data_IF_481623666114
#
_entry.id   IF_481623666114
#
_cell.length_a   1.000
_cell.length_b   1.000
_cell.length_c   1.000
_cell.angle_alpha   90.00
_cell.angle_beta   90.00
_cell.angle_gamma   90.00
#
_symmetry.space_group_name_H-M   'P 1'
#
loop_
_entity.id
_entity.type
_entity.pdbx_description
1 polymer ?
#
# COMPACT_ATOMS: atom_id res chain seq x y z
N UNK A 1 9.26 15.25 35.64
CA UNK A 1 10.44 15.30 35.15
C UNK A 1 10.29 14.99 33.94
N UNK A 2 10.09 15.96 33.12
CA UNK A 2 10.10 15.99 31.31
C UNK A 2 11.38 15.45 30.62
N UNK A 3 11.75 14.31 30.43
CA UNK A 3 13.26 14.38 29.25
C UNK A 3 12.92 15.51 27.58
N UNK A 4 13.80 16.36 28.09
CA UNK A 4 14.19 17.31 26.53
C UNK A 4 15.42 16.17 26.35
N UNK A 5 14.61 15.50 24.86
CA UNK A 5 15.25 15.06 23.58
C UNK A 5 15.94 16.06 22.91
N UNK A 6 17.18 16.41 22.88
CA UNK A 6 17.96 17.54 22.10
C UNK A 6 17.82 16.45 20.70
N UNK A 7 17.18 17.01 19.33
CA UNK A 7 17.03 16.10 17.75
C UNK A 7 17.87 16.55 17.00
N UNK A 8 19.16 17.54 17.63
CA UNK A 8 19.65 18.81 16.88
C UNK A 8 21.22 18.12 16.44
N UNK A 9 21.62 16.56 17.12
CA UNK A 9 22.43 16.31 16.47
C UNK A 9 22.51 15.65 14.51
N UNK A 10 23.38 15.43 13.97
CA UNK A 10 23.68 15.94 12.75
C UNK A 10 22.65 14.57 11.55
N UNK A 11 21.71 15.75 11.09
CA UNK A 11 20.73 15.63 10.18
C UNK A 11 21.42 14.92 8.83
N UNK A 12 21.80 14.44 8.70
CA UNK A 12 23.22 13.93 7.08
C UNK A 12 22.31 12.90 6.31
N UNK A 13 21.38 12.45 6.94
CA UNK A 13 20.79 12.02 6.28
C UNK A 13 19.28 12.35 5.82
N UNK A 14 19.12 11.98 4.10
CA UNK A 14 18.23 12.84 3.16
C UNK A 14 16.70 11.55 4.12
N UNK A 15 15.80 12.77 3.99
CA UNK A 15 14.20 11.94 4.65
C UNK A 15 13.91 10.69 3.88
N UNK A 16 14.11 9.47 4.06
CA UNK A 16 13.89 7.92 3.88
C UNK A 16 12.96 7.41 4.50
N UNK A 17 12.20 6.16 3.84
CA UNK A 17 11.30 5.33 4.32
C UNK A 17 11.90 4.08 4.84
N UNK A 18 13.20 4.15 4.73
CA UNK A 18 14.01 2.16 4.54
C UNK A 18 13.91 1.55 5.86
N UNK A 19 14.09 2.97 7.23
CA UNK A 19 13.84 2.32 8.19
C UNK A 19 12.41 1.86 8.52
N UNK A 20 11.40 2.50 8.26
CA UNK A 20 10.22 1.67 8.13
C UNK A 20 9.88 0.60 7.32
N UNK A 21 10.18 0.75 6.02
CA UNK A 21 9.97 -0.77 5.48
C UNK A 21 10.87 -1.69 6.06
N UNK A 22 12.07 -1.49 6.57
CA UNK A 22 12.94 -2.65 7.25
C UNK A 22 12.06 -3.22 8.45
N UNK A 23 11.54 -2.47 9.11
CA UNK A 23 10.89 -2.62 10.25
C UNK A 23 9.74 -3.47 9.54
N UNK A 24 8.77 -3.29 9.22
CA UNK A 24 7.32 -3.59 8.74
C UNK A 24 7.62 -4.77 7.29
N UNK A 25 8.93 -5.33 7.22
CA UNK A 25 9.46 -6.00 5.65
C UNK A 25 8.34 -7.09 5.67
N UNK A 26 8.60 -7.64 6.94
CA UNK A 26 7.84 -9.14 6.74
C UNK A 26 6.51 -9.45 6.74
N UNK A 27 5.87 -8.32 7.42
CA UNK A 27 4.49 -8.28 7.42
C UNK A 27 3.82 -7.57 6.34
N UNK A 28 4.49 -6.68 5.42
CA UNK A 28 4.70 -6.09 4.05
C UNK A 28 4.52 -8.08 2.95
N UNK A 29 5.19 -8.79 3.06
CA UNK A 29 5.32 -9.78 2.60
C UNK A 29 3.41 -10.75 2.65
N UNK A 30 3.04 -10.38 4.14
CA UNK A 30 1.86 -11.21 4.39
C UNK A 30 0.87 -10.12 4.05
N UNK A 31 0.82 -9.00 4.33
CA UNK A 31 -0.05 -8.11 3.51
C UNK A 31 -0.42 -8.38 2.00
N UNK A 32 0.87 -8.70 1.03
CA UNK A 32 1.32 -8.76 -0.43
C UNK A 32 0.19 -10.34 -0.62
N UNK A 33 0.51 -11.23 0.22
CA UNK A 33 0.55 -12.90 -0.08
C UNK A 33 -1.34 -12.15 0.38
N UNK A 34 -1.74 -11.79 0.90
CA UNK A 34 -3.51 -11.74 1.75
C UNK A 34 -3.75 -10.74 0.12
N UNK A 35 -3.58 -10.01 -0.16
CA UNK A 35 -4.12 -9.25 -1.83
C UNK A 35 -4.80 -9.94 -2.56
N UNK A 36 -3.16 -10.98 -2.91
CA UNK A 36 -3.54 -11.70 -3.92
C UNK A 36 -4.32 -12.86 -3.86
N UNK A 37 -4.85 -13.64 -2.54
CA UNK A 37 -5.43 -14.59 -1.71
C UNK A 37 -7.15 -13.72 -2.03
N UNK A 38 -7.19 -12.28 -1.83
CA UNK A 38 -8.50 -11.58 -1.36
C UNK A 38 -9.27 -11.08 -2.53
N UNK A 39 -8.42 -11.52 -3.71
CA UNK A 39 -8.21 -10.78 -5.09
C UNK A 39 -8.83 -12.09 -6.36
N UNK A 40 -9.43 -13.24 -5.49
CA UNK A 40 -10.06 -14.27 -6.11
C UNK A 40 -10.93 -14.40 -6.19
N UNK A 41 -11.22 -14.30 -7.93
CA UNK A 41 -12.89 -14.33 -8.50
C UNK A 41 -12.95 -14.96 -9.59
N UNK A 42 -14.09 -15.20 -10.28
CA UNK A 42 -14.77 -15.67 -11.60
C UNK A 42 -14.39 -14.72 -12.57
N UNK A 43 -14.39 -13.45 -12.41
CA UNK A 43 -14.24 -12.04 -13.16
C UNK A 43 -13.35 -12.28 -13.36
N UNK A 44 -12.36 -12.41 -14.42
CA UNK A 44 -10.73 -12.94 -14.76
C UNK A 44 -9.94 -10.98 -14.53
N UNK A 45 -11.04 -9.71 -14.39
CA UNK A 45 -10.37 -8.93 -14.34
C UNK A 45 -9.95 -8.89 -13.01
N UNK A 46 -10.65 -8.98 -11.87
CA UNK A 46 -10.25 -8.85 -10.45
C UNK A 46 -8.87 -9.52 -10.26
N UNK A 47 -8.65 -10.91 -10.62
CA UNK A 47 -7.20 -11.53 -10.15
C UNK A 47 -6.15 -10.76 -11.18
N UNK A 48 -6.52 -10.35 -12.59
CA UNK A 48 -5.79 -9.35 -13.30
C UNK A 48 -4.93 -7.97 -12.21
N UNK A 49 -6.16 -6.93 -11.85
CA UNK A 49 -5.86 -6.02 -11.38
C UNK A 49 -5.21 -6.29 -9.93
N UNK A 50 -5.16 -7.72 -9.33
CA UNK A 50 -4.31 -8.23 -7.67
C UNK A 50 -3.09 -8.29 -8.07
N UNK A 51 -2.86 -8.54 -9.81
CA UNK A 51 -1.52 -8.88 -9.90
C UNK A 51 -0.58 -7.20 -10.37
N UNK A 52 -1.50 -6.45 -10.68
CA UNK A 52 -1.49 -4.74 -11.19
C UNK A 52 -0.97 -4.03 -9.96
N UNK A 53 -2.07 -4.44 -8.86
CA UNK A 53 -1.77 -3.65 -7.52
C UNK A 53 -0.38 -4.39 -7.11
N UNK A 54 -0.09 -5.38 -7.07
CA UNK A 54 1.10 -5.88 -6.93
C UNK A 54 2.87 -5.63 -7.42
N UNK A 55 2.33 -5.36 -8.72
CA UNK A 55 4.04 -5.40 -9.41
C UNK A 55 4.11 -3.74 -9.46
N UNK A 56 2.53 -3.11 -9.91
CA UNK A 56 2.95 -1.22 -10.28
C UNK A 56 3.74 -0.67 -9.32
N UNK A 57 4.63 -1.40 -8.47
CA UNK A 57 6.03 -0.45 -7.69
C UNK A 57 5.06 0.51 -6.98
N UNK A 58 4.32 0.75 -5.95
CA UNK A 58 3.70 1.55 -5.43
C UNK A 58 5.16 1.48 -3.48
N UNK A 59 5.48 3.23 -3.08
CA UNK A 59 5.75 3.01 -1.91
C UNK A 59 5.12 2.19 -1.15
N UNK A 60 4.48 1.72 -0.92
CA UNK A 60 3.40 0.85 0.20
C UNK A 60 3.09 1.42 1.26
N UNK A 61 3.16 2.93 1.77
CA UNK A 61 3.07 4.09 2.59
C UNK A 61 1.74 2.97 3.72
N UNK A 62 1.15 3.52 3.01
CA UNK A 62 -0.41 3.40 3.83
C UNK A 62 -0.96 1.73 4.57
N UNK A 63 -0.34 0.56 4.04
CA UNK A 63 -0.19 -0.26 4.89
C UNK A 63 1.24 0.00 5.64
N UNK A 64 2.13 0.07 5.44
CA UNK A 64 3.36 0.56 6.35
C UNK A 64 2.95 1.35 7.56
N UNK A 65 2.13 2.27 7.48
CA UNK A 65 1.43 3.11 8.38
C UNK A 65 1.18 2.66 9.42
N UNK A 66 -0.13 1.56 8.96
CA UNK A 66 -1.20 0.56 9.24
C UNK A 66 -0.35 -0.61 10.07
N UNK A 67 0.50 -0.88 10.12
CA UNK A 67 1.34 -2.42 10.73
C UNK A 67 2.35 -1.32 11.59
N UNK A 68 2.93 -0.30 11.05
CA UNK A 68 4.14 -0.06 12.40
C UNK A 68 3.19 0.75 13.49
N UNK A 69 1.86 1.14 13.02
CA UNK A 69 0.87 1.96 14.28
C UNK A 69 0.44 1.03 14.98
N UNK A 70 0.47 -0.46 14.17
CA UNK A 70 -0.10 -1.46 15.28
C UNK A 70 1.32 -1.92 16.20
N UNK A 71 2.01 -2.35 15.99
CA UNK A 71 3.54 -2.39 16.33
C UNK A 71 3.58 -1.48 17.90
N UNK A 72 3.91 0.09 17.23
CA UNK A 72 4.17 0.48 17.97
C UNK A 72 3.20 0.81 19.70
N UNK A 73 2.01 0.42 19.26
CA UNK A 73 0.63 0.29 20.15
C UNK A 73 0.72 -0.90 20.81
N UNK A 74 1.97 -1.78 20.93
CA UNK A 74 2.29 -3.35 21.68
C UNK A 74 1.51 -4.35 21.06
N UNK A 75 0.70 -4.23 19.84
CA UNK A 75 -0.13 -5.09 19.15
C UNK A 75 0.56 -6.53 19.30
N UNK A 76 0.25 -7.75 19.49
CA UNK A 76 1.14 -8.60 19.18
C UNK A 76 0.08 -10.01 18.51
N UNK A 77 -1.16 -9.92 17.76
CA UNK A 77 -2.12 -10.43 17.34
C UNK A 77 -1.71 -10.34 15.46
N UNK A 78 -2.69 -10.67 14.72
CA UNK A 78 -2.60 -11.17 13.12
C UNK A 78 -3.31 -9.85 12.70
N UNK A 79 -4.24 -9.59 13.44
CA UNK A 79 -5.51 -8.68 12.76
C UNK A 79 -5.40 -7.09 11.83
N UNK A 80 -3.80 -7.00 12.04
CA UNK A 80 -3.02 -5.87 11.62
C UNK A 80 -3.03 -5.90 10.26
N UNK A 81 -3.08 -7.27 9.36
CA UNK A 81 -2.51 -7.78 8.65
C UNK A 81 -3.64 -7.29 7.96
N UNK A 82 -4.64 -7.84 8.26
CA UNK A 82 -6.10 -7.83 7.77
C UNK A 82 -6.66 -6.05 7.45
N UNK A 83 -6.16 -5.87 8.37
CA UNK A 83 -6.98 -4.14 8.41
C UNK A 83 -5.71 -3.49 7.09
N UNK A 84 -4.75 -3.58 7.60
CA UNK A 84 -3.39 -2.88 6.51
C UNK A 84 -4.02 -3.39 4.91
N UNK A 85 -3.96 -4.95 4.63
CA UNK A 85 -4.81 -5.13 3.66
C UNK A 85 -6.21 -4.39 2.89
N UNK A 86 -7.26 -4.33 3.90
CA UNK A 86 -8.30 -3.28 3.58
C UNK A 86 -7.58 -2.09 2.97
N UNK A 87 -6.90 -1.17 3.83
CA UNK A 87 -6.56 -0.16 3.82
C UNK A 87 -6.00 0.00 2.26
N UNK A 88 -5.34 -1.05 1.83
CA UNK A 88 -4.02 -1.22 0.32
C UNK A 88 -5.65 -0.78 -0.30
N UNK A 89 -6.50 -1.57 -0.72
CA UNK A 89 -7.46 -2.00 -0.91
C UNK A 89 -8.83 -1.10 -1.24
N UNK A 90 -8.88 -0.20 -0.05
CA UNK A 90 -9.49 0.93 -0.48
C UNK A 90 -8.68 2.03 -1.11
N UNK A 91 -7.54 2.26 -0.95
CA UNK A 91 -6.67 3.05 -2.16
C UNK A 91 -6.59 3.25 -3.14
N UNK A 92 -6.55 1.39 -3.66
CA UNK A 92 -6.37 0.92 -4.99
C UNK A 92 -7.99 1.41 -5.50
N UNK A 93 -9.22 0.66 -4.64
CA UNK A 93 -10.23 1.45 -5.68
C UNK A 93 -10.71 2.67 -5.58
N UNK A 94 -10.32 4.05 -4.82
CA UNK A 94 -10.35 4.97 -4.80
C UNK A 94 -9.30 5.87 -6.19
N UNK A 95 -8.26 5.15 -6.64
CA UNK A 95 -7.43 5.29 -7.47
C UNK A 95 -7.60 4.91 -9.05
N UNK A 96 -8.48 3.17 -8.69
CA UNK A 96 -9.22 3.45 -10.49
C UNK A 96 -10.09 3.82 -10.22
N UNK A 97 -11.35 4.55 -9.62
CA UNK A 97 -12.25 5.11 -9.62
C UNK A 97 -11.81 6.78 -9.85
N UNK A 98 -10.55 7.00 -9.44
CA UNK A 98 -9.87 8.27 -10.20
C UNK A 98 -9.63 8.47 -11.52
N UNK A 99 -9.11 7.05 -12.26
CA UNK A 99 -8.38 6.67 -13.45
C UNK A 99 -9.61 6.77 -14.64
N UNK A 100 -10.99 6.18 -14.15
CA UNK A 100 -12.16 6.23 -14.79
C UNK A 100 -12.86 7.94 -15.14
N UNK A 101 -13.01 8.43 -13.97
CA UNK A 101 -13.55 9.84 -14.23
C UNK A 101 -12.74 11.27 -14.18
N UNK A 102 -10.82 10.68 -14.33
CA UNK A 102 -9.72 11.72 -15.02
C UNK A 102 -9.79 11.72 -16.56
N UNK A 103 -10.76 10.45 -17.28
CA UNK A 103 -9.77 10.47 -18.46
C UNK A 103 -8.63 10.03 -19.00
N UNK A 104 -7.92 9.86 -17.82
CA UNK A 104 -6.25 9.75 -18.02
C UNK A 104 -5.93 8.59 -18.56
N UNK A 105 -5.36 8.89 -19.76
CA UNK A 105 -4.45 7.82 -20.52
C UNK A 105 -3.10 7.11 -19.48
N UNK A 106 -2.15 7.59 -19.01
CA UNK A 106 -1.74 7.22 -18.14
C UNK A 106 -0.96 7.42 -16.83
N UNK A 107 -1.02 6.46 -15.91
CA UNK A 107 -0.40 6.34 -14.18
C UNK A 107 0.77 6.38 -14.00
N UNK A 108 1.47 7.32 -13.26
CA UNK A 108 3.00 7.10 -13.25
C UNK A 108 4.08 6.51 -14.31
N UNK A 109 3.38 6.55 -15.50
CA UNK A 109 4.52 6.16 -16.64
C UNK A 109 3.84 5.40 -17.40
N UNK A 110 2.92 4.40 -16.90
CA UNK A 110 2.48 2.99 -17.04
C UNK A 110 0.69 3.35 -17.54
N UNK A 111 -0.18 2.75 -18.92
CA UNK A 111 -1.06 2.62 -19.18
C UNK A 111 -2.34 2.56 -17.82
N UNK A 112 -2.93 3.52 -17.97
CA UNK A 112 -3.73 3.57 -17.11
C UNK A 112 -4.63 2.44 -16.64
N UNK A 113 -5.59 2.01 -15.82
CA UNK A 113 -6.82 0.67 -15.62
C UNK A 113 -7.80 1.25 -16.67
N UNK A 114 -8.06 2.41 -17.12
CA UNK A 114 -8.73 2.47 -17.85
C UNK A 114 -8.49 2.86 -19.29
N UNK A 115 -7.12 2.99 -19.60
CA UNK A 115 -6.64 2.86 -20.97
C UNK A 115 -6.53 0.79 -21.39
N UNK A 116 -6.64 0.58 -20.35
CA UNK A 116 -5.97 -1.04 -20.82
C UNK A 116 -7.52 -2.03 -20.47
N UNK A 117 -8.51 -1.54 -20.07
CA UNK A 117 -9.83 -2.75 -20.13
C UNK A 117 -11.35 -1.39 -19.83
N UNK A 118 -11.21 -0.27 -20.30
CA UNK A 118 -12.72 0.74 -20.99
C UNK A 118 -13.31 1.03 -19.37
N UNK A 119 -13.66 2.15 -20.24
CA UNK A 119 -14.62 3.45 -18.71
C UNK A 119 -15.85 2.09 -18.20
N UNK A 120 -15.75 0.76 -18.67
CA UNK A 120 -17.48 0.61 -18.23
C UNK A 120 -17.12 -0.46 -17.32
N UNK A 121 -16.05 -0.96 -16.48
CA UNK A 121 -15.59 -2.17 -15.54
C UNK A 121 -16.46 -1.94 -14.32
#
# INVERSE_FOLDING_TARGET
MGVVVNLDGERDKKPTVDRLTALVADDIKAVNTLIIQRMHSPVAMIPQLAGHIVAAGGKRLRPMLTLAAARMCGYVGERHLSLATCVEFIHTATLLHDDVVDESDLRRGNESANAIWGNQA
#
